data_IF_862874832876
#
_entry.id   IF_862874832876
#
_cell.length_a   1.000
_cell.length_b   1.000
_cell.length_c   1.000
_cell.angle_alpha   90.00
_cell.angle_beta   90.00
_cell.angle_gamma   90.00
#
_symmetry.space_group_name_H-M   'P 1'
#
loop_
_entity.id
_entity.type
_entity.pdbx_description
1 polymer ?
#
# COMPACT_ATOMS: atom_id res chain seq x y z
N UNK A 1 -14.37 -31.05 37.10
CA UNK A 1 -15.23 -31.04 35.46
C UNK A 1 -14.26 -30.97 34.71
N UNK A 2 -13.77 -31.73 33.73
CA UNK A 2 -13.00 -32.31 32.96
C UNK A 2 -12.62 -30.85 31.62
N UNK A 3 -11.39 -30.48 31.58
CA UNK A 3 -11.03 -29.61 30.39
C UNK A 3 -11.04 -30.93 29.30
N UNK A 4 -12.04 -30.33 28.34
CA UNK A 4 -11.91 -31.07 27.05
C UNK A 4 -10.62 -31.06 26.50
N UNK A 5 -9.52 -31.85 26.66
CA UNK A 5 -8.61 -32.23 25.77
C UNK A 5 -9.11 -32.28 24.27
N UNK A 6 -8.99 -31.07 23.48
CA UNK A 6 -9.66 -31.53 21.90
C UNK A 6 -8.05 -32.55 21.45
N UNK A 7 -8.67 -33.52 20.90
CA UNK A 7 -7.16 -34.17 20.04
C UNK A 7 -6.49 -33.98 18.67
N UNK A 8 -4.95 -33.52 18.66
CA UNK A 8 -4.63 -33.72 18.11
C UNK A 8 -4.79 -33.56 16.37
N UNK A 9 -5.82 -33.88 15.84
CA UNK A 9 -6.27 -34.71 14.57
C UNK A 9 -7.45 -33.57 14.13
N UNK A 10 -7.49 -32.43 13.90
CA UNK A 10 -8.54 -31.97 13.56
C UNK A 10 -8.81 -30.72 12.79
N UNK A 11 -7.39 -30.19 12.57
CA UNK A 11 -7.61 -28.71 11.73
C UNK A 11 -7.87 -28.54 10.33
N UNK A 12 -8.95 -29.74 10.29
CA UNK A 12 -9.34 -30.15 8.62
C UNK A 12 -10.73 -29.35 8.12
N UNK A 13 -11.35 -28.51 8.83
CA UNK A 13 -12.64 -27.92 8.56
C UNK A 13 -12.69 -26.45 7.67
N UNK A 14 -13.04 -26.25 7.48
CA UNK A 14 -13.42 -24.68 6.61
C UNK A 14 -13.44 -23.91 7.52
N UNK A 15 -14.72 -24.05 8.36
CA UNK A 15 -14.88 -23.87 9.47
C UNK A 15 -13.82 -23.04 10.60
N UNK A 16 -12.84 -24.17 11.12
CA UNK A 16 -11.61 -23.89 11.46
C UNK A 16 -10.38 -23.20 11.27
N UNK A 17 -10.30 -23.24 9.71
CA UNK A 17 -9.70 -21.90 9.08
C UNK A 17 -10.34 -20.68 9.14
N UNK A 18 -11.59 -20.82 8.78
CA UNK A 18 -12.19 -19.31 8.88
C UNK A 18 -12.46 -18.76 10.36
N UNK A 19 -12.45 -19.18 11.14
CA UNK A 19 -12.60 -19.57 12.88
C UNK A 19 -10.46 -18.42 12.89
N UNK A 20 -9.24 -19.51 12.42
CA UNK A 20 -8.32 -18.95 12.73
C UNK A 20 -8.14 -17.58 12.25
N UNK A 21 -8.46 -17.48 11.16
CA UNK A 21 -8.30 -15.90 9.82
C UNK A 21 -9.27 -15.00 10.62
N UNK A 22 -10.46 -15.32 11.09
CA UNK A 22 -11.10 -14.27 11.95
C UNK A 22 -10.23 -13.80 13.27
N UNK A 23 -9.67 -14.84 13.66
CA UNK A 23 -8.52 -14.49 15.18
C UNK A 23 -7.63 -14.11 14.88
N UNK A 24 -6.79 -13.92 13.51
CA UNK A 24 -5.62 -13.28 13.04
C UNK A 24 -6.36 -11.63 12.84
N UNK A 25 -7.56 -11.53 12.41
CA UNK A 25 -7.74 -10.58 11.54
C UNK A 25 -8.07 -9.45 12.75
N UNK A 26 -8.63 -10.01 13.84
CA UNK A 26 -8.88 -9.05 15.15
C UNK A 26 -7.74 -8.86 15.61
N UNK A 27 -6.77 -9.48 15.41
CA UNK A 27 -5.25 -8.89 16.10
C UNK A 27 -5.02 -8.16 15.22
N UNK A 28 -4.70 -7.89 13.83
CA UNK A 28 -4.27 -6.83 12.99
C UNK A 28 -5.30 -5.91 13.06
N UNK A 29 -6.31 -5.66 13.02
CA UNK A 29 -6.99 -4.49 13.37
C UNK A 29 -7.02 -4.24 14.43
N UNK A 30 -6.79 -4.77 15.25
CA UNK A 30 -6.20 -3.89 16.83
C UNK A 30 -4.97 -3.27 17.18
N UNK A 31 -4.15 -3.72 16.58
CA UNK A 31 -2.54 -3.38 16.21
C UNK A 31 -2.48 -2.56 15.60
N UNK A 32 -3.27 -2.06 14.21
CA UNK A 32 -3.75 -0.82 13.37
C UNK A 32 -3.85 0.26 13.78
N UNK A 33 -5.19 -0.21 14.69
CA UNK A 33 -6.00 0.58 15.77
C UNK A 33 -5.01 1.63 16.40
N UNK A 34 -3.98 0.55 17.41
CA UNK A 34 -3.16 0.97 18.41
C UNK A 34 -2.29 1.67 18.12
N UNK A 35 -1.86 1.33 16.90
CA UNK A 35 -0.66 1.89 15.93
C UNK A 35 -0.81 3.58 15.67
N UNK A 36 -2.14 3.25 15.45
CA UNK A 36 -2.42 5.10 14.92
C UNK A 36 -3.14 5.86 16.53
N UNK A 37 -3.52 5.03 17.42
CA UNK A 37 -3.82 5.70 18.75
C UNK A 37 -2.37 6.15 19.38
N UNK A 38 -1.49 5.18 19.30
CA UNK A 38 -0.21 5.54 20.21
C UNK A 38 0.20 7.37 19.53
N UNK A 39 0.49 6.72 18.29
CA UNK A 39 0.42 8.59 17.66
C UNK A 39 -0.13 8.86 17.78
N UNK A 40 -1.23 9.32 17.94
CA UNK A 40 -2.02 10.29 18.35
C UNK A 40 -2.41 10.84 19.80
N UNK A 41 -2.39 10.49 20.68
CA UNK A 41 -2.64 9.95 21.60
C UNK A 41 -1.98 9.89 23.20
N UNK A 42 -0.78 8.88 22.70
CA UNK A 42 -0.04 8.43 23.46
C UNK A 42 1.86 9.18 23.35
N UNK A 43 2.30 9.30 22.87
CA UNK A 43 3.52 9.97 22.25
C UNK A 43 3.45 11.40 22.75
N UNK A 44 4.19 12.16 22.83
CA UNK A 44 4.12 13.55 23.78
C UNK A 44 4.28 14.16 22.41
N UNK A 45 3.24 15.34 22.08
CA UNK A 45 2.93 16.55 21.06
C UNK A 45 2.88 17.72 21.62
N UNK A 46 3.74 17.99 21.77
CA UNK A 46 3.96 19.92 22.14
C UNK A 46 3.29 20.80 20.91
N UNK A 47 2.93 20.07 19.78
CA UNK A 47 2.08 21.21 19.18
C UNK A 47 0.75 21.56 18.86
N UNK A 48 0.60 19.90 19.42
CA UNK A 48 -0.77 19.99 19.55
C UNK A 48 -1.38 19.54 18.43
N UNK A 49 -0.86 19.56 17.12
CA UNK A 49 -0.91 18.84 15.74
C UNK A 49 -1.52 17.43 15.90
N UNK A 50 -2.66 16.96 15.60
CA UNK A 50 -2.94 15.63 14.96
C UNK A 50 -1.93 15.13 13.96
N UNK A 51 -1.17 14.32 14.26
CA UNK A 51 0.14 13.51 13.39
C UNK A 51 -0.80 12.53 12.65
N UNK A 52 -2.22 11.97 12.33
CA UNK A 52 -3.37 11.45 11.54
C UNK A 52 -2.73 9.65 11.16
N UNK A 53 -3.57 9.46 10.27
CA UNK A 53 -3.67 8.43 10.14
C UNK A 53 -5.19 7.20 10.23
N UNK A 54 -5.41 7.07 9.27
CA UNK A 54 -6.76 6.59 8.91
C UNK A 54 -7.77 5.27 9.38
N UNK A 55 -7.93 5.49 10.39
CA UNK A 55 -8.39 4.21 10.78
C UNK A 55 -10.02 3.46 10.04
N UNK A 56 -10.49 4.39 9.39
CA UNK A 56 -11.73 3.85 8.70
C UNK A 56 -11.00 3.52 7.45
N UNK A 57 -10.24 3.96 6.74
CA UNK A 57 -9.70 3.04 5.63
C UNK A 57 -8.80 2.12 6.06
N UNK A 58 -8.34 2.21 6.85
CA UNK A 58 -7.44 0.89 7.52
C UNK A 58 -8.10 -0.16 8.01
N UNK A 59 -9.43 0.17 9.01
CA UNK A 59 -10.76 -0.83 9.11
C UNK A 59 -11.32 -1.75 7.56
N UNK A 60 -12.00 -0.76 7.09
CA UNK A 60 -12.52 -1.48 5.86
C UNK A 60 -11.18 -2.33 4.92
N UNK A 61 -9.75 -2.15 4.86
CA UNK A 61 -8.76 -3.51 4.21
C UNK A 61 -8.58 -4.68 5.25
N UNK A 62 -8.72 -4.44 6.46
CA UNK A 62 -8.61 -5.88 7.10
C UNK A 62 -8.36 -7.11 7.00
N UNK A 63 -9.78 -7.53 6.58
CA UNK A 63 -10.77 -8.44 6.50
C UNK A 63 -9.98 -8.88 4.86
N UNK A 64 -9.88 -8.11 3.42
CA UNK A 64 -9.12 -8.41 2.38
C UNK A 64 -7.85 -8.50 2.91
N UNK A 65 -7.41 -7.97 3.28
CA UNK A 65 -5.30 -8.25 3.90
C UNK A 65 -5.17 -9.30 4.34
N UNK A 66 -5.70 -9.89 5.47
CA UNK A 66 -5.94 -11.15 6.36
C UNK A 66 -6.20 -12.10 5.58
N UNK A 67 -6.82 -11.97 4.74
CA UNK A 67 -7.22 -13.05 3.77
C UNK A 67 -6.49 -13.25 2.54
N UNK A 68 -5.75 -12.00 2.03
CA UNK A 68 -4.40 -12.13 1.13
C UNK A 68 -2.95 -12.83 1.50
N UNK A 69 -3.02 -12.38 2.81
CA UNK A 69 -1.38 -12.55 3.66
C UNK A 69 -1.21 -13.86 3.59
N UNK A 70 -2.46 -14.33 4.43
CA UNK A 70 -2.63 -15.48 5.38
C UNK A 70 -3.05 -16.74 4.61
N UNK A 71 -3.87 -16.67 3.52
CA UNK A 71 -3.83 -17.83 3.00
C UNK A 71 -4.01 -17.55 1.23
N UNK A 72 -3.87 -16.37 0.80
CA UNK A 72 -4.00 -16.35 -0.98
C UNK A 72 -2.53 -16.10 -1.25
N UNK A 73 -2.16 -15.73 -0.71
CA UNK A 73 -0.45 -14.91 -1.39
C UNK A 73 0.79 -15.73 -1.54
N UNK A 74 1.42 -16.10 -2.37
CA UNK A 74 2.48 -16.52 -2.41
C UNK A 74 4.08 -15.56 -2.71
N UNK A 75 5.23 -16.22 -2.25
CA UNK A 75 6.25 -15.87 -2.41
C UNK A 75 6.43 -14.82 -3.26
N UNK A 76 6.01 -15.16 -4.48
CA UNK A 76 6.38 -14.29 -5.88
C UNK A 76 5.37 -13.19 -6.29
N UNK A 77 4.08 -13.12 -5.22
CA UNK A 77 3.31 -12.64 -5.66
C UNK A 77 3.47 -10.82 -5.26
N UNK A 78 3.15 -9.72 -5.69
CA UNK A 78 3.26 -8.79 -5.62
C UNK A 78 1.98 -7.69 -5.23
N UNK A 79 1.92 -6.88 -4.02
CA UNK A 79 0.49 -6.42 -3.89
C UNK A 79 0.78 -4.75 -3.74
N UNK A 80 0.47 -4.05 -4.83
CA UNK A 80 0.14 -2.67 -4.43
C UNK A 80 -0.71 -2.24 -3.60
N UNK A 81 -0.49 -1.80 -1.86
CA UNK A 81 -1.67 -1.68 -0.97
C UNK A 81 -1.69 -0.35 -0.88
N UNK A 82 -3.82 0.07 -0.85
CA UNK A 82 -4.00 0.97 -0.75
C UNK A 82 -3.08 2.36 0.25
N UNK A 83 -2.65 3.56 0.38
CA UNK A 83 -2.47 4.45 0.70
C UNK A 83 -2.32 4.57 2.19
N UNK A 84 -3.41 4.75 2.68
CA UNK A 84 -4.17 5.12 3.65
C UNK A 84 -4.24 3.80 4.68
N UNK A 85 -3.90 2.49 4.24
CA UNK A 85 -4.36 1.47 4.82
C UNK A 85 -2.47 1.07 5.00
N UNK A 86 -2.11 1.64 5.29
CA UNK A 86 -0.12 1.25 5.78
C UNK A 86 -0.09 0.47 7.19
N UNK A 87 -1.39 1.15 8.36
CA UNK A 87 -0.95 0.77 9.51
C UNK A 87 -1.38 -1.07 9.57
N UNK A 88 -2.16 -1.22 8.24
CA UNK A 88 -2.58 -2.51 8.51
C UNK A 88 -1.52 -3.55 7.69
N UNK A 89 -0.77 -3.01 7.16
CA UNK A 89 0.27 -3.80 6.41
C UNK A 89 1.39 -4.08 7.37
N UNK A 90 1.77 -2.94 8.34
CA UNK A 90 3.18 -2.98 9.46
C UNK A 90 2.43 -3.14 10.64
N UNK A 91 0.72 -4.08 10.84
CA UNK A 91 0.33 -4.82 11.76
C UNK A 91 0.38 -6.42 11.15
N UNK A 92 0.31 -6.54 9.64
CA UNK A 92 0.30 -8.01 9.38
C UNK A 92 2.03 -8.07 9.13
N UNK A 93 3.08 -7.84 8.83
CA UNK A 93 4.42 -7.85 8.69
C UNK A 93 4.93 -7.89 10.05
N UNK A 94 4.05 -7.25 11.19
CA UNK A 94 4.79 -7.91 12.65
C UNK A 94 4.13 -9.09 12.56
N UNK A 95 3.54 -9.34 13.00
CA UNK A 95 2.54 -11.01 12.49
C UNK A 95 3.22 -11.68 12.19
N UNK A 96 3.56 -11.21 10.70
CA UNK A 96 4.82 -12.10 10.54
C UNK A 96 6.16 -11.99 10.51
N UNK A 97 6.55 -11.19 12.16
CA UNK A 97 7.93 -10.63 12.07
C UNK A 97 8.45 -10.85 11.00
N UNK A 98 8.16 -9.61 10.11
CA UNK A 98 9.04 -9.13 9.01
C UNK A 98 9.18 -7.54 9.85
N UNK A 99 8.11 -6.99 10.81
CA UNK A 99 8.63 -5.93 11.48
C UNK A 99 9.01 -5.82 12.96
N UNK A 100 10.25 -5.56 13.09
CA UNK A 100 10.21 -5.03 14.86
C UNK A 100 8.99 -4.84 15.79
N UNK A 101 9.06 -5.03 16.54
CA UNK A 101 7.65 -4.43 17.77
C UNK A 101 8.22 -2.63 18.15
N UNK A 102 9.28 -2.44 18.39
CA UNK A 102 10.07 -1.49 18.49
C UNK A 102 9.57 -0.32 17.60
N UNK A 103 8.86 -0.49 16.31
CA UNK A 103 8.47 0.43 15.26
C UNK A 103 6.89 0.72 15.41
N UNK A 104 6.56 -0.28 16.20
CA UNK A 104 4.47 -0.09 16.23
C UNK A 104 4.32 1.17 16.80
N UNK A 105 5.23 1.98 17.47
CA UNK A 105 4.88 2.86 18.10
C UNK A 105 4.97 4.69 17.40
N UNK A 106 5.93 4.33 16.05
CA UNK A 106 6.81 5.12 15.98
C UNK A 106 5.90 5.94 14.14
N UNK A 107 4.92 5.75 14.08
CA UNK A 107 3.56 6.18 13.42
C UNK A 107 4.34 7.24 12.97
N UNK A 108 4.81 8.05 11.44
CA UNK A 108 5.27 9.47 11.19
C UNK A 108 5.90 9.72 12.05
N UNK A 109 6.76 9.01 12.93
CA UNK A 109 7.90 10.13 13.58
C UNK A 109 9.18 10.38 12.29
N UNK A 110 10.17 10.58 12.53
CA UNK A 110 11.32 10.87 11.57
C UNK A 110 12.04 9.51 11.84
N UNK A 111 12.61 8.93 10.65
CA UNK A 111 12.77 7.25 10.43
C UNK A 111 12.12 6.41 11.03
N UNK A 112 10.90 6.49 11.18
CA UNK A 112 9.41 5.24 11.66
C UNK A 112 8.83 5.23 10.94
N UNK A 113 7.89 4.27 10.90
CA UNK A 113 6.47 3.71 9.69
C UNK A 113 5.98 5.05 8.81
N UNK A 114 5.92 4.50 8.04
CA UNK A 114 5.39 5.73 6.64
C UNK A 114 4.14 5.71 7.12
N UNK A 115 3.61 6.87 6.50
CA UNK A 115 2.00 7.02 6.54
C UNK A 115 1.45 6.58 5.40
N UNK A 116 2.39 6.30 4.37
CA UNK A 116 1.89 5.48 2.98
C UNK A 116 2.89 4.14 2.85
N UNK A 117 2.68 3.40 2.64
CA UNK A 117 3.68 2.12 1.90
C UNK A 117 4.78 2.75 0.60
N UNK A 118 6.25 2.26 1.64
CA UNK A 118 6.86 2.86 0.45
C UNK A 118 8.65 2.31 0.97
N UNK A 119 8.74 1.85 -0.23
CA UNK A 119 10.31 0.51 -0.29
C UNK A 119 11.15 1.24 0.09
N UNK A 120 11.40 2.07 0.33
CA UNK A 120 12.76 3.05 0.35
C UNK A 120 13.15 3.86 2.10
N UNK A 121 11.68 3.52 2.70
CA UNK A 121 11.74 4.27 4.08
C UNK A 121 10.84 3.44 5.27
N UNK A 122 9.77 3.07 4.28
CA UNK A 122 9.73 1.72 5.75
C UNK A 122 10.43 0.26 5.76
N UNK A 123 10.96 0.12 7.75
CA UNK A 123 11.54 -0.97 7.48
C UNK A 123 11.34 -1.89 7.46
N UNK A 124 9.66 -2.35 6.94
CA UNK A 124 8.88 -3.59 6.76
C UNK A 124 8.66 -3.74 5.03
N UNK A 125 8.81 -4.95 4.87
CA UNK A 125 8.29 -5.42 3.15
C UNK A 125 7.53 -4.50 2.88
N UNK A 126 7.45 -3.40 1.89
CA UNK A 126 6.83 -3.20 0.67
C UNK A 126 7.44 -3.40 -1.07
N UNK A 127 6.09 -3.86 -1.56
CA UNK A 127 6.57 -4.52 -2.79
C UNK A 127 6.17 -3.17 -3.36
N UNK A 128 5.30 -1.85 -3.30
CA UNK A 128 5.29 -0.73 -4.23
C UNK A 128 4.95 0.32 -3.09
N UNK A 129 5.63 1.53 -3.39
CA UNK A 129 5.36 2.84 -2.86
C UNK A 129 4.02 3.37 -3.20
N UNK A 130 3.14 3.63 -2.52
CA UNK A 130 1.83 4.20 -3.32
C UNK A 130 1.80 5.94 -2.58
N UNK A 131 2.43 6.67 -1.73
CA UNK A 131 2.18 7.68 -1.91
C UNK A 131 1.62 8.66 -2.72
N UNK A 132 1.98 8.39 -3.73
CA UNK A 132 1.87 9.27 -5.08
C UNK A 132 0.13 8.80 -5.57
N UNK A 133 -0.71 9.70 -5.85
CA UNK A 133 -2.30 9.27 -6.09
C UNK A 133 -2.12 8.46 -7.45
N UNK A 134 -2.54 7.32 -8.15
CA UNK A 134 -2.23 6.46 -9.28
C UNK A 134 -1.11 5.50 -9.46
N UNK A 135 0.00 5.78 -9.03
CA UNK A 135 1.22 5.13 -8.91
C UNK A 135 0.56 3.27 -8.35
N UNK A 136 -0.09 3.61 -7.63
CA UNK A 136 -0.39 2.66 -6.86
C UNK A 136 -1.36 1.47 -7.68
N UNK A 137 -1.87 2.19 -8.59
CA UNK A 137 -2.89 1.68 -9.89
C UNK A 137 -1.79 1.03 -10.85
N UNK A 138 -1.21 2.09 -11.51
CA UNK A 138 -0.29 1.49 -12.75
C UNK A 138 1.27 0.88 -12.35
N UNK A 139 1.29 1.07 -11.39
CA UNK A 139 2.65 0.13 -11.02
C UNK A 139 2.40 -1.68 -10.98
N UNK A 140 1.60 -2.40 -10.58
CA UNK A 140 1.20 -3.30 -10.94
C UNK A 140 0.85 -4.28 -12.32
N UNK A 141 -0.17 -3.07 -13.09
CA UNK A 141 -0.37 -3.34 -13.91
C UNK A 141 0.81 -3.62 -15.16
N UNK A 142 1.91 -2.01 -15.48
CA UNK A 142 3.20 -2.62 -15.47
C UNK A 142 4.11 -3.84 -15.86
N UNK A 143 3.91 -3.62 -14.24
CA UNK A 143 4.71 -5.03 -13.89
C UNK A 143 4.21 -6.29 -13.73
N UNK A 144 3.19 -6.77 -14.50
CA UNK A 144 2.55 -7.48 -14.92
C UNK A 144 2.93 -7.82 -16.30
N UNK A 145 2.55 -6.32 -17.12
CA UNK A 145 3.41 -6.51 -18.79
C UNK A 145 4.79 -6.79 -18.90
N UNK A 146 5.41 -6.12 -18.01
CA UNK A 146 7.25 -6.68 -18.32
C UNK A 146 7.08 -8.02 -17.99
N UNK A 147 6.47 -8.76 -17.21
CA UNK A 147 6.90 -10.09 -16.20
C UNK A 147 6.09 -11.01 -17.59
N UNK A 148 4.83 -10.97 -18.24
CA UNK A 148 4.49 -11.37 -19.49
C UNK A 148 5.41 -11.63 -20.68
N UNK A 149 6.34 -10.35 -21.09
CA UNK A 149 7.01 -10.14 -21.61
C UNK A 149 8.03 -11.12 -21.61
N UNK A 150 8.76 -10.64 -20.54
CA UNK A 150 9.72 -11.78 -19.66
C UNK A 150 9.73 -13.22 -19.98
N UNK A 151 8.28 -13.75 -19.42
CA UNK A 151 8.25 -15.01 -19.89
C UNK A 151 8.21 -15.55 -21.35
N UNK A 152 7.62 -14.20 -22.05
CA UNK A 152 7.22 -15.38 -23.49
C UNK A 152 8.69 -15.06 -24.16
N UNK A 153 9.96 -14.58 -23.68
CA UNK A 153 11.14 -14.85 -24.34
C UNK A 153 11.90 -15.97 -23.08
N UNK A 154 11.68 -16.57 -22.64
CA UNK A 154 11.97 -17.96 -22.48
C UNK A 154 11.89 -17.95 -20.99
N UNK A 155 12.13 -16.79 -19.77
CA UNK A 155 12.25 -17.00 -18.43
C UNK A 155 10.73 -17.46 -17.82
N UNK A 156 10.76 -18.61 -17.29
CA UNK A 156 9.60 -18.94 -16.53
C UNK A 156 9.69 -18.34 -15.11
N UNK A 157 9.20 -17.17 -14.65
CA UNK A 157 8.67 -16.57 -13.32
C UNK A 157 7.19 -16.87 -13.15
N UNK A 158 6.81 -17.94 -12.34
CA UNK A 158 5.31 -18.09 -11.40
C UNK A 158 5.11 -16.67 -10.37
N UNK A 159 4.19 -15.88 -10.94
CA UNK A 159 4.28 -14.79 -9.89
C UNK A 159 2.86 -13.85 -10.55
N UNK A 160 2.36 -13.70 -9.49
CA UNK A 160 1.05 -12.56 -9.66
C UNK A 160 1.31 -11.48 -8.99
N UNK A 161 0.14 -9.84 -9.59
CA UNK A 161 0.48 -8.91 -9.44
C UNK A 161 -1.09 -8.75 -8.63
N UNK A 162 -2.03 -7.77 -7.06
CA UNK A 162 -2.69 -7.82 -6.93
C UNK A 162 -2.68 -6.10 -6.81
N UNK A 163 -3.57 -5.21 -6.66
CA UNK A 163 -3.59 -4.31 -6.65
C UNK A 163 -5.06 -3.84 -5.57
N UNK A 164 -4.35 -3.31 -4.63
CA UNK A 164 -5.92 -2.92 -3.42
C UNK A 164 -6.32 -1.63 -3.36
N UNK A 165 -7.28 -1.09 -4.28
CA UNK A 165 -8.14 0.35 -4.35
C UNK A 165 -9.65 0.20 -3.68
N UNK A 166 -9.23 1.13 -2.95
CA UNK A 166 -10.49 1.56 -2.15
C UNK A 166 -11.08 2.64 -2.67
N UNK A 167 -12.34 2.99 -2.24
CA UNK A 167 -13.04 4.24 -2.77
C UNK A 167 -12.43 5.13 -2.02
N UNK A 168 -12.43 6.35 -2.66
CA UNK A 168 -12.14 7.39 -1.91
C UNK A 168 -13.57 7.59 -0.76
N UNK A 169 -13.05 8.82 0.13
CA UNK A 169 -14.03 8.65 1.10
C UNK A 169 -13.55 10.68 0.98
N UNK A 170 -14.70 11.81 0.21
CA UNK A 170 -14.55 12.29 -0.31
C UNK A 170 -15.47 13.04 -1.27
N UNK A 171 -16.12 13.72 -0.74
CA UNK A 171 -16.83 15.15 -1.63
C UNK A 171 -15.79 15.65 -2.18
N UNK A 172 -15.14 15.41 -3.58
CA UNK A 172 -14.78 16.51 -4.00
C UNK A 172 -14.70 16.62 -5.33
N UNK A 173 -15.41 17.80 -5.87
CA UNK A 173 -15.50 18.15 -7.43
C UNK A 173 -14.62 17.88 -8.10
N UNK A 174 -14.66 17.38 -9.04
CA UNK A 174 -13.73 17.38 -10.68
C UNK A 174 -11.98 17.54 -10.51
N UNK A 175 -11.96 16.07 -11.18
CA UNK A 175 -11.09 15.95 -12.20
C UNK A 175 -11.09 14.64 -12.28
N UNK A 176 -12.16 13.88 -12.87
CA UNK A 176 -11.89 12.19 -13.05
C UNK A 176 -11.27 11.97 -14.13
N UNK A 177 -10.35 10.86 -14.35
CA UNK A 177 -10.33 10.28 -15.17
C UNK A 177 -9.73 10.48 -16.70
N UNK A 178 -8.71 11.05 -17.15
CA UNK A 178 -8.08 10.12 -18.81
C UNK A 178 -8.01 8.90 -18.73
N UNK A 179 -9.28 8.46 -19.58
CA UNK A 179 -9.51 7.51 -20.30
C UNK A 179 -7.92 6.53 -20.87
N UNK A 180 -7.78 5.55 -20.49
CA UNK A 180 -6.88 4.84 -21.15
C UNK A 180 -8.34 4.11 -22.38
N UNK A 181 -8.05 4.02 -23.74
CA UNK A 181 -8.95 3.66 -24.52
C UNK A 181 -7.36 2.97 -25.20
N UNK A 182 -7.76 1.20 -25.53
CA UNK A 182 -6.99 0.41 -26.24
C UNK A 182 -7.31 1.06 -27.89
N UNK A 183 -5.94 0.57 -28.93
CA UNK A 183 -6.70 0.90 -30.54
C UNK A 183 -7.45 -0.13 -30.66
N UNK A 184 -8.67 0.73 -30.82
CA UNK A 184 -9.72 -0.06 -32.16
C UNK A 184 -9.75 1.07 -32.79
N UNK A 185 -9.72 0.71 -34.26
CA UNK A 185 -10.22 1.46 -35.42
C UNK A 185 -11.52 1.79 -35.93
N UNK A 186 -12.05 2.56 -35.78
CA UNK A 186 -13.67 2.76 -36.52
C UNK A 186 -13.57 4.50 -36.27
N UNK A 187 -13.42 4.55 -37.95
CA UNK A 187 -14.23 6.25 -38.29
C UNK A 187 -15.47 6.55 -38.11
N UNK A 188 -15.91 7.52 -37.53
CA UNK A 188 -17.06 8.35 -37.84
C UNK A 188 -17.18 10.11 -37.20
N UNK A 189 -17.21 10.77 -38.07
CA UNK A 189 -17.61 12.42 -38.01
C UNK A 189 -17.10 13.04 -36.80
N UNK A 190 -16.01 14.10 -36.87
CA UNK A 190 -15.97 15.12 -36.23
C UNK A 190 -16.76 16.36 -36.60
N UNK A 191 -17.48 16.84 -36.25
CA UNK A 191 -18.36 18.61 -36.38
C UNK A 191 -17.66 19.14 -35.23
N UNK A 192 -16.70 20.33 -35.86
CA UNK A 192 -15.53 20.83 -34.84
C UNK A 192 -16.24 22.76 -34.98
N UNK A 193 -16.83 22.78 -33.97
CA UNK A 193 -17.24 23.73 -33.75
C UNK A 193 -15.92 24.64 -33.14
N UNK A 194 -15.30 25.58 -33.42
CA UNK A 194 -13.87 26.41 -33.17
C UNK A 194 -14.53 27.75 -32.35
N UNK A 195 -14.53 26.98 -30.74
CA UNK A 195 -14.16 28.48 -29.90
C UNK A 195 -13.04 28.55 -29.29
N UNK A 196 -12.35 29.69 -29.83
CA UNK A 196 -10.73 30.08 -29.50
C UNK A 196 -10.81 30.90 -27.88
N UNK A 197 -10.30 30.70 -26.92
CA UNK A 197 -9.63 31.26 -25.65
C UNK A 197 -8.94 32.40 -25.75
N UNK A 198 -9.15 33.46 -25.43
CA UNK A 198 -8.68 34.92 -25.22
C UNK A 198 -7.31 34.43 -24.42
N UNK A 199 -6.21 35.56 -24.50
CA UNK A 199 -5.10 35.42 -24.03
C UNK A 199 -5.26 36.59 -22.35
N UNK A 200 -4.67 35.86 -21.66
CA UNK A 200 -4.99 36.78 -20.33
C UNK A 200 -3.53 37.49 -19.91
N UNK A 201 -4.04 38.24 -19.22
CA UNK A 201 -2.57 39.84 -19.13
C UNK A 201 -1.75 39.28 -18.31
N UNK A 202 -0.20 39.85 -18.33
CA UNK A 202 0.57 39.13 -17.27
C UNK A 202 0.58 40.56 -16.26
N UNK A 203 0.88 39.78 -14.71
CA UNK A 203 0.95 40.66 -13.62
C UNK A 203 2.29 40.63 -13.25
N UNK A 204 3.27 41.75 -12.39
CA UNK A 204 4.46 41.81 -12.24
C UNK A 204 5.05 41.25 -11.15
N UNK A 205 6.33 40.94 -11.75
CA UNK A 205 7.49 41.11 -11.05
C UNK A 205 7.81 40.30 -9.52
N UNK A 206 8.07 39.04 -9.27
CA UNK A 206 8.97 38.83 -7.61
C UNK A 206 10.07 37.98 -8.34
N UNK A 207 11.59 38.82 -7.42
CA UNK A 207 12.86 37.97 -8.24
C UNK A 207 13.40 36.31 -7.09
N UNK A 208 13.79 35.56 -8.00
CA UNK A 208 14.69 34.46 -8.06
C UNK A 208 15.00 34.25 -6.26
N UNK A 209 14.68 33.05 -5.72
CA UNK A 209 16.67 32.32 -5.56
C UNK A 209 16.70 31.01 -6.30
N UNK A 210 17.91 30.83 -6.73
CA UNK A 210 18.50 29.38 -6.72
C UNK A 210 19.03 29.10 -5.93
N UNK A 211 18.88 28.17 -5.48
CA UNK A 211 19.88 27.18 -4.09
C UNK A 211 20.28 25.66 -5.01
N UNK A 212 21.49 25.45 -4.84
CA UNK A 212 22.39 24.43 -5.68
C UNK A 212 22.37 23.44 -4.61
N UNK A 213 22.53 22.37 -5.54
CA UNK A 213 21.84 21.04 -4.85
C UNK A 213 23.29 20.03 -4.69
N UNK A 214 23.71 20.48 -3.39
CA UNK A 214 24.87 19.19 -2.98
C UNK A 214 24.85 17.76 -3.15
N UNK A 215 25.57 17.21 -3.96
CA UNK A 215 26.12 15.88 -4.00
C UNK A 215 26.03 15.15 -2.48
N UNK A 216 25.12 14.27 -2.10
CA UNK A 216 25.37 13.40 -0.96
C UNK A 216 25.30 11.89 -1.16
N UNK A 217 26.40 11.26 -0.79
CA UNK A 217 26.47 9.88 -1.64
C UNK A 217 25.39 9.05 -0.47
N UNK A 218 25.30 8.01 -1.08
CA UNK A 218 24.38 6.94 -0.93
C UNK A 218 25.20 5.54 -0.21
N UNK A 219 25.09 4.94 0.67
CA UNK A 219 25.45 3.76 1.32
C UNK A 219 24.81 2.72 0.80
N UNK A 220 24.88 1.34 0.46
CA UNK A 220 25.25 0.33 0.34
C UNK A 220 23.78 -0.56 0.35
N UNK A 221 24.02 -1.23 -0.59
CA UNK A 221 22.17 -2.04 -1.06
C UNK A 221 22.86 -3.35 -0.46
N UNK A 222 21.80 -3.38 0.68
CA UNK A 222 21.85 -4.87 1.15
C UNK A 222 20.73 -5.69 0.61
N UNK A 223 21.85 -7.07 0.05
CA UNK A 223 20.85 -8.00 -0.53
C UNK A 223 19.82 -8.69 0.20
N UNK A 224 18.58 -8.50 -0.62
CA UNK A 224 17.50 -8.65 -0.80
C UNK A 224 16.96 -9.85 0.12
N UNK A 225 16.06 -10.33 0.98
CA UNK A 225 16.15 -12.11 1.75
C UNK A 225 14.83 -12.13 0.51
N UNK A 226 14.81 -12.85 0.14
CA UNK A 226 13.98 -13.88 -1.00
C UNK A 226 12.82 -14.78 0.14
N UNK A 227 11.90 -13.93 -0.02
CA UNK A 227 10.55 -14.20 0.74
C UNK A 227 10.68 -15.84 0.81
N UNK A 228 10.46 -16.72 1.95
CA UNK A 228 10.65 -17.98 2.50
C UNK A 228 8.98 -17.92 2.91
N UNK A 229 8.27 -18.54 2.53
CA UNK A 229 7.02 -18.97 2.84
C UNK A 229 7.00 -20.20 3.13
N UNK A 230 7.03 -20.94 4.39
CA UNK A 230 6.78 -22.69 4.36
C UNK A 230 4.91 -22.59 4.31
N UNK A 231 5.31 -23.74 3.69
CA UNK A 231 3.54 -24.04 3.20
C UNK A 231 2.63 -24.18 4.00
#
# INVERSE_FOLDING_TARGET
MSALIVPPAMLDTCEDRLMVLAEIEQRVRWLATAIIDHANRVRPNPTGLKVGGHQASSASMTTLMTALWFEHLRSGDRVSVKPHASPVLHAINYRLGELDESYLTTLREFGGLQSYPSRSKDPDPVDYSTGSVGIGATAPIWGAVARRCVTTLGEQTASRAAVLLGRRCGTGRGRGLGSAHGPDGGRTGRGRVDRRPEPAEPGPGGAKHRRAAVAGQTPGSSARRVRRWSR
#
